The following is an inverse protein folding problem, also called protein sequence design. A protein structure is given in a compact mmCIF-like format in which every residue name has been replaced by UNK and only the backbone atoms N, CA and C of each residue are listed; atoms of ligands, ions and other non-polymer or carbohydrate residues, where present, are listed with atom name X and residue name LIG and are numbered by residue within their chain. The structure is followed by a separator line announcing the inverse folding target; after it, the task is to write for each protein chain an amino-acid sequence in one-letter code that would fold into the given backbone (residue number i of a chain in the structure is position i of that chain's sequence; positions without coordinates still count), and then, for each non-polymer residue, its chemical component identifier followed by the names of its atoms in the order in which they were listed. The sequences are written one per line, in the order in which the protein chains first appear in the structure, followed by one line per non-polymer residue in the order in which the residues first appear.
data_IF_518384451415
#
_entry.id   IF_518384451415
#
_cell.length_a   1.000
_cell.length_b   1.000
_cell.length_c   1.000
_cell.angle_alpha   90.00
_cell.angle_beta   90.00
_cell.angle_gamma   90.00
#
_symmetry.space_group_name_H-M   'P 1'
#
loop_
_entity.id
_entity.type
_entity.pdbx_description
1 polymer ?
#
# COMPACT_ATOMS: atom_id res chain seq x y z
N UNK A 1 55.90 -8.67 -17.77
CA UNK A 1 54.38 -9.32 -17.62
C UNK A 1 53.87 -9.22 -16.41
N UNK A 2 53.35 -7.89 -15.95
CA UNK A 2 53.61 -7.47 -14.43
C UNK A 2 52.28 -7.91 -14.04
N UNK A 3 52.50 -8.60 -12.98
CA UNK A 3 51.43 -9.07 -11.83
C UNK A 3 50.81 -8.53 -10.64
N UNK A 4 51.25 -6.96 -11.40
CA UNK A 4 50.78 -5.44 -10.66
C UNK A 4 49.05 -4.98 -11.41
N UNK A 5 48.67 -5.49 -12.38
CA UNK A 5 47.47 -5.50 -13.07
C UNK A 5 46.11 -5.71 -12.00
N UNK A 6 46.09 -6.77 -11.75
CA UNK A 6 44.79 -7.35 -11.22
C UNK A 6 44.66 -6.99 -8.93
N UNK A 7 45.88 -6.09 -8.57
CA UNK A 7 45.33 -6.24 -7.18
C UNK A 7 44.92 -4.82 -6.99
N UNK A 8 43.64 -3.93 -7.86
CA UNK A 8 43.27 -3.05 -7.53
C UNK A 8 41.87 -2.48 -8.36
N UNK A 9 41.10 -3.37 -8.49
CA UNK A 9 40.03 -3.42 -7.65
C UNK A 9 39.44 -4.06 -6.73
N UNK A 10 39.23 -3.10 -5.58
CA UNK A 10 38.59 -3.33 -4.54
C UNK A 10 36.77 -3.75 -5.19
N UNK A 11 36.81 -4.79 -5.41
CA UNK A 11 35.81 -5.77 -5.80
C UNK A 11 34.71 -5.45 -4.48
N UNK A 12 34.34 -4.68 -4.02
CA UNK A 12 33.13 -5.01 -2.87
C UNK A 12 32.00 -5.92 -3.69
N UNK A 13 32.41 -7.11 -3.61
CA UNK A 13 31.55 -8.28 -4.32
C UNK A 13 29.89 -8.13 -3.61
N UNK A 14 29.35 -7.39 -3.77
CA UNK A 14 27.79 -7.23 -3.66
C UNK A 14 27.74 -8.89 -3.58
N UNK A 15 27.03 -9.08 -2.19
CA UNK A 15 26.26 -10.43 -1.85
C UNK A 15 25.14 -10.60 -2.66
N UNK A 16 25.32 -11.23 -3.65
CA UNK A 16 24.52 -11.32 -4.27
C UNK A 16 23.16 -12.27 -3.67
N UNK A 17 23.79 -12.99 -2.26
CA UNK A 17 22.99 -13.84 -1.96
C UNK A 17 21.78 -13.50 -0.40
N UNK A 18 22.78 -11.80 -0.26
CA UNK A 18 21.73 -10.85 0.56
C UNK A 18 20.57 -10.43 -0.29
N UNK A 19 20.97 -9.80 -0.99
CA UNK A 19 19.56 -9.23 -2.10
C UNK A 19 18.10 -10.45 -2.18
N UNK A 20 18.51 -11.59 -2.40
CA UNK A 20 18.08 -12.80 -2.49
C UNK A 20 17.19 -12.42 -1.40
N UNK A 21 17.10 -12.44 -0.35
CA UNK A 21 16.20 -12.66 1.12
C UNK A 21 15.33 -11.55 1.52
N UNK A 22 15.77 -10.23 0.61
CA UNK A 22 14.25 -9.55 0.50
C UNK A 22 13.55 -9.58 0.02
N UNK A 23 13.09 -10.90 -0.42
CA UNK A 23 11.75 -11.40 -0.99
C UNK A 23 10.57 -11.15 0.29
N UNK A 24 10.06 -10.28 0.86
CA UNK A 24 9.16 -10.24 1.92
C UNK A 24 8.64 -8.96 1.70
N UNK A 25 7.24 -9.06 0.94
CA UNK A 25 6.07 -8.04 0.97
C UNK A 25 5.68 -6.88 0.83
N UNK A 26 5.90 -6.76 -0.71
CA UNK A 26 4.96 -5.45 -1.39
C UNK A 26 4.42 -6.23 -2.11
N UNK A 27 3.13 -7.18 -1.21
CA UNK A 27 1.82 -6.48 -1.52
C UNK A 27 0.81 -5.75 -0.84
N UNK A 28 1.49 -4.60 -0.62
CA UNK A 28 0.86 -3.39 -0.56
C UNK A 28 0.17 -2.95 -2.04
N UNK A 29 0.57 -3.00 -3.06
CA UNK A 29 0.29 -2.50 -4.28
C UNK A 29 -1.01 -2.10 -4.93
N UNK A 30 -2.03 -2.83 -4.38
CA UNK A 30 -3.04 -2.53 -4.78
C UNK A 30 -4.95 -2.47 -3.93
N UNK A 31 -4.44 -2.62 -2.74
CA UNK A 31 -5.29 -2.16 -1.51
C UNK A 31 -5.75 -0.32 -1.70
N UNK A 32 -6.92 -0.83 -1.48
CA UNK A 32 -8.15 0.22 -1.40
C UNK A 32 -8.22 1.22 -0.01
N UNK A 33 -8.44 2.56 -0.35
CA UNK A 33 -7.89 3.28 1.06
C UNK A 33 -9.76 3.01 1.42
N UNK A 34 -9.33 2.42 2.72
CA UNK A 34 -11.05 2.60 3.69
C UNK A 34 -11.55 3.76 4.48
N UNK A 35 -12.51 4.42 3.85
CA UNK A 35 -13.11 5.46 4.41
C UNK A 35 -14.51 5.17 5.29
N UNK A 36 -14.78 5.66 6.64
CA UNK A 36 -16.01 5.77 7.48
C UNK A 36 -16.34 6.94 8.21
N UNK A 37 -17.44 7.62 7.61
CA UNK A 37 -17.91 8.68 8.29
C UNK A 37 -16.71 9.86 7.68
N UNK A 38 -15.96 9.91 6.88
CA UNK A 38 -15.12 10.47 6.28
C UNK A 38 -13.87 10.55 7.00
N UNK A 39 -13.37 9.43 7.59
CA UNK A 39 -12.11 9.03 8.64
C UNK A 39 -11.59 8.19 7.71
N UNK A 40 -9.99 7.82 7.67
CA UNK A 40 -9.35 6.77 6.95
C UNK A 40 -9.21 5.50 8.62
N UNK A 41 -9.63 4.42 7.80
CA UNK A 41 -9.57 3.39 9.08
C UNK A 41 -8.89 2.12 8.46
N UNK A 42 -8.15 1.50 9.23
CA UNK A 42 -7.92 -0.07 8.63
C UNK A 42 -9.36 -1.20 8.14
N UNK A 43 -8.75 -1.80 7.49
CA UNK A 43 -9.49 -2.99 7.09
C UNK A 43 -9.93 -4.22 8.15
N UNK A 44 -9.26 -3.95 9.79
CA UNK A 44 -9.87 -5.01 11.10
C UNK A 44 -11.34 -3.95 11.55
N UNK A 45 -10.72 -2.53 11.77
CA UNK A 45 -11.98 -1.70 12.19
C UNK A 45 -13.63 -2.05 11.25
N UNK A 46 -13.63 -2.23 9.58
CA UNK A 46 -14.56 -2.34 9.08
C UNK A 46 -14.45 -3.78 9.41
N UNK A 47 -13.72 -4.51 9.69
CA UNK A 47 -14.16 -5.84 9.39
C UNK A 47 -15.45 -6.09 11.09
N UNK A 48 -15.26 -4.90 12.01
CA UNK A 48 -15.81 -4.58 13.34
C UNK A 48 -17.27 -4.36 13.05
N UNK A 49 -17.26 -3.31 12.25
CA UNK A 49 -19.01 -2.29 11.68
C UNK A 49 -19.90 -3.82 10.99
N UNK A 50 -21.32 -3.81 11.83
CA UNK A 50 -21.71 -4.39 11.68
C UNK A 50 -22.45 -3.98 10.07
N UNK A 51 -23.03 -4.98 9.36
CA UNK A 51 -24.06 -4.74 8.05
C UNK A 51 -24.98 -3.96 7.76
N UNK A 52 -25.45 -4.38 9.00
CA UNK A 52 -26.63 -3.85 9.83
C UNK A 52 -26.87 -1.91 9.76
N UNK A 53 -25.85 -1.83 10.20
CA UNK A 53 -25.46 -0.27 11.00
C UNK A 53 -24.95 0.77 9.29
N UNK A 54 -24.76 -0.06 8.24
CA UNK A 54 -24.23 0.58 7.06
C UNK A 54 -25.11 1.00 6.63
N UNK A 55 -25.64 2.71 6.15
CA UNK A 55 -26.45 2.94 5.38
C UNK A 55 -25.95 3.01 3.72
N UNK A 56 -25.44 3.63 3.55
CA UNK A 56 -24.49 3.29 2.35
C UNK A 56 -22.90 3.11 2.06
N UNK A 57 -22.95 2.55 0.59
CA UNK A 57 -21.24 2.45 0.49
C UNK A 57 -21.17 3.31 -0.92
N UNK A 58 -20.16 3.80 -0.72
CA UNK A 58 -19.74 5.02 -2.36
C UNK A 58 -17.97 4.23 -2.42
N UNK A 59 -17.94 3.97 -3.88
CA UNK A 59 -16.79 3.11 -4.24
C UNK A 59 -16.48 4.40 -5.35
N UNK A 60 -15.68 5.15 -5.16
CA UNK A 60 -14.49 6.32 -5.72
C UNK A 60 -13.03 5.13 -6.53
N UNK A 61 -13.46 5.64 -7.88
CA UNK A 61 -12.10 5.09 -9.19
C UNK A 61 -11.33 6.39 -9.98
N UNK A 62 -10.64 6.21 -10.19
CA UNK A 62 -9.50 6.66 -10.63
C UNK A 62 -9.48 8.21 -10.05
N UNK A 63 -9.92 9.36 -11.23
CA UNK A 63 -9.78 10.34 -10.42
C UNK A 63 -10.78 10.79 -9.73
N UNK A 64 -11.95 10.87 -9.32
CA UNK A 64 -12.44 11.24 -8.38
C UNK A 64 -12.03 10.68 -7.12
N UNK A 65 -11.25 9.48 -6.97
CA UNK A 65 -10.52 9.21 -5.61
C UNK A 65 -8.87 10.20 -5.26
N UNK A 66 -8.50 10.26 -6.55
CA UNK A 66 -7.21 10.60 -6.68
C UNK A 66 -7.52 12.52 -5.96
N UNK A 67 -8.34 12.86 -6.53
CA UNK A 67 -9.19 14.56 -6.59
C UNK A 67 -9.46 14.70 -5.22
N UNK A 68 -10.25 13.89 -4.22
CA UNK A 68 -10.63 13.48 -2.82
C UNK A 68 -9.15 13.43 -1.82
N UNK A 69 -8.99 12.33 -1.58
CA UNK A 69 -7.80 11.49 -1.02
C UNK A 69 -6.65 11.63 -1.17
N UNK A 70 -5.83 12.04 -2.76
CA UNK A 70 -4.97 12.24 -3.17
C UNK A 70 -3.71 10.85 -3.82
N UNK A 71 -2.77 11.09 -3.18
CA UNK A 71 -1.86 9.77 -4.08
C UNK A 71 -2.39 8.48 -2.76
N UNK A 72 -2.83 8.53 -1.84
CA UNK A 72 -3.67 7.63 -1.25
C UNK A 72 -5.05 6.84 -1.92
N UNK A 73 -5.36 7.75 -2.46
CA UNK A 73 -6.77 7.41 -3.69
C UNK A 73 -6.54 6.84 -5.00
N UNK A 74 -4.89 6.67 -5.14
CA UNK A 74 -4.54 5.81 -6.37
C UNK A 74 -5.10 4.55 -6.75
N UNK A 75 -5.34 3.50 -5.61
CA UNK A 75 -5.84 2.13 -5.58
C UNK A 75 -7.59 2.29 -5.55
N UNK A 76 -7.69 3.01 -5.33
CA UNK A 76 -8.84 3.62 -5.23
C UNK A 76 -10.00 3.83 -3.61
N UNK A 77 -11.40 4.40 -3.14
CA UNK A 77 -11.72 5.04 -2.34
C UNK A 77 -12.74 3.71 -2.12
N UNK A 78 -13.35 3.33 -1.06
CA UNK A 78 -14.10 3.11 -0.20
C UNK A 78 -14.86 3.93 0.43
N UNK A 79 -15.82 4.70 0.42
CA UNK A 79 -16.15 5.17 1.63
C UNK A 79 -17.69 4.24 2.12
N UNK A 80 -17.77 4.43 3.46
CA UNK A 80 -18.68 4.03 4.00
C UNK A 80 -19.58 4.74 5.00
N UNK A 81 -20.79 4.71 5.07
CA UNK A 81 -22.00 5.85 5.78
C UNK A 81 -22.65 4.95 6.17
N UNK A 82 -22.91 5.28 7.98
CA UNK A 82 -23.61 4.73 8.99
C UNK A 82 -24.67 5.10 9.37
N UNK A 83 -25.75 4.16 9.50
CA UNK A 83 -27.28 4.67 9.59
C UNK A 83 -27.32 5.67 11.04
N UNK A 84 -28.04 6.74 10.69
CA UNK A 84 -28.03 7.92 11.72
C UNK A 84 -29.23 6.91 12.65
N UNK A 85 -29.26 6.53 13.72
CA UNK A 85 -30.27 6.40 14.76
C UNK A 85 -30.96 7.36 15.47
#
# INVERSE_FOLDING_TARGET
MDDKYYSEQQIEGIDIVSDCYSTQQNTQENKPLYIVEGKEVTEEIIAEIKPDDVESINVLKDISATKKYGEKGKNGVIEIYLKKK
#
